data_IF_124884945524
#
_entry.id   IF_124884945524
#
_cell.length_a   1.000
_cell.length_b   1.000
_cell.length_c   1.000
_cell.angle_alpha   90.00
_cell.angle_beta   90.00
_cell.angle_gamma   90.00
#
_symmetry.space_group_name_H-M   'P 1'
#
loop_
_entity.id
_entity.type
_entity.pdbx_description
1 polymer ?
#
# COMPACT_ATOMS: atom_id res chain seq x y z
N UNK A 1 -0.42 -24.58 56.52
CA UNK A 1 0.29 -24.15 55.94
C UNK A 1 1.32 -24.64 55.11
N UNK A 2 2.01 -25.93 55.10
CA UNK A 2 3.27 -26.42 53.94
C UNK A 2 2.14 -26.75 52.77
N UNK A 3 0.75 -26.88 53.22
CA UNK A 3 -0.39 -27.69 51.58
C UNK A 3 -0.58 -26.42 50.83
N UNK A 4 -0.49 -25.48 51.61
CA UNK A 4 -1.13 -24.20 50.88
C UNK A 4 0.08 -23.86 49.79
N UNK A 5 1.67 -23.48 50.07
CA UNK A 5 2.65 -23.39 49.25
C UNK A 5 3.15 -24.44 48.38
N UNK A 6 2.45 -25.78 48.80
CA UNK A 6 2.61 -26.68 47.77
C UNK A 6 1.76 -26.39 46.75
N UNK A 7 0.53 -25.94 46.42
CA UNK A 7 -0.61 -25.60 45.62
C UNK A 7 -0.27 -24.37 44.58
N UNK A 8 0.58 -23.30 45.56
CA UNK A 8 0.98 -21.97 44.72
C UNK A 8 2.24 -22.57 43.96
N UNK A 9 2.88 -23.05 43.90
CA UNK A 9 3.97 -23.76 43.37
C UNK A 9 3.83 -24.63 41.68
N UNK A 10 2.59 -25.45 42.22
CA UNK A 10 2.02 -26.32 41.44
C UNK A 10 1.09 -25.23 40.36
N UNK A 11 0.54 -24.48 41.14
CA UNK A 11 -0.24 -23.13 39.84
C UNK A 11 0.99 -22.28 38.91
N UNK A 12 2.06 -21.99 39.90
CA UNK A 12 3.26 -21.29 38.67
C UNK A 12 3.56 -22.26 37.98
N UNK A 13 4.04 -23.15 38.59
CA UNK A 13 4.25 -24.18 37.46
C UNK A 13 3.68 -24.95 36.02
N UNK A 14 1.81 -24.61 36.11
CA UNK A 14 1.53 -24.76 35.37
C UNK A 14 1.41 -23.95 34.17
N UNK A 15 1.22 -22.85 34.83
CA UNK A 15 1.16 -21.18 34.05
C UNK A 15 2.44 -20.95 33.05
N UNK A 16 3.51 -21.38 33.84
CA UNK A 16 5.03 -21.36 32.92
C UNK A 16 5.11 -22.19 31.62
N UNK A 17 3.96 -23.56 31.35
CA UNK A 17 4.56 -24.08 30.57
C UNK A 17 3.32 -24.25 29.41
N UNK A 18 2.42 -23.17 29.56
CA UNK A 18 1.50 -22.60 28.69
C UNK A 18 2.00 -21.33 27.45
N UNK A 19 2.89 -20.93 28.34
CA UNK A 19 3.47 -19.80 26.92
C UNK A 19 4.61 -20.49 25.90
N UNK A 20 4.96 -21.60 26.00
CA UNK A 20 6.22 -22.18 25.24
C UNK A 20 5.67 -22.38 23.66
N UNK A 21 3.56 -22.81 23.76
CA UNK A 21 3.67 -23.33 22.29
C UNK A 21 2.95 -22.55 20.95
N UNK A 22 3.71 -21.27 21.56
CA UNK A 22 3.27 -20.39 20.00
C UNK A 22 4.65 -19.90 19.64
N UNK A 23 5.39 -21.16 18.95
CA UNK A 23 6.44 -20.86 17.96
C UNK A 23 4.98 -20.73 16.75
N UNK A 24 5.34 -18.91 16.81
CA UNK A 24 4.63 -18.55 15.39
C UNK A 24 6.04 -19.16 14.03
N UNK A 25 5.66 -20.25 13.32
CA UNK A 25 6.43 -20.68 12.44
C UNK A 25 6.85 -19.72 11.60
N UNK A 26 8.13 -19.20 11.49
CA UNK A 26 8.59 -18.36 10.03
C UNK A 26 8.14 -18.60 8.68
N UNK A 27 7.03 -18.05 8.18
CA UNK A 27 6.45 -18.20 6.63
C UNK A 27 7.76 -19.19 6.10
N UNK A 28 6.72 -20.80 6.41
CA UNK A 28 7.99 -21.69 5.64
C UNK A 28 7.46 -21.35 3.56
N UNK A 29 8.26 -21.22 3.02
CA UNK A 29 8.38 -20.80 1.44
C UNK A 29 7.51 -22.36 0.75
N UNK A 30 8.21 -22.95 0.99
CA UNK A 30 7.49 -23.89 0.06
C UNK A 30 7.79 -25.76 1.19
N UNK A 31 7.01 -26.54 1.19
CA UNK A 31 6.85 -28.15 2.13
C UNK A 31 7.36 -29.01 1.33
N UNK A 32 7.07 -28.97 -0.07
CA UNK A 32 7.67 -30.06 -0.89
C UNK A 32 8.00 -29.23 -2.37
N UNK A 33 8.40 -30.30 -3.35
CA UNK A 33 9.14 -30.02 -4.50
C UNK A 33 8.09 -30.10 -5.30
N UNK A 34 6.90 -30.50 -5.35
CA UNK A 34 5.71 -30.64 -6.06
C UNK A 34 4.73 -29.18 -5.96
N UNK A 35 4.70 -28.99 -4.72
CA UNK A 35 4.66 -26.87 -4.38
C UNK A 35 5.11 -26.26 -5.12
N UNK A 36 6.65 -25.78 -5.20
CA UNK A 36 7.44 -25.34 -5.95
C UNK A 36 7.04 -25.09 -7.36
N UNK A 37 6.87 -26.24 -8.26
CA UNK A 37 6.52 -26.91 -9.80
C UNK A 37 5.21 -26.16 -10.02
N UNK A 38 4.07 -26.38 -8.99
CA UNK A 38 3.01 -26.33 -9.13
C UNK A 38 3.01 -24.24 -8.99
N UNK A 39 4.02 -23.87 -8.24
CA UNK A 39 3.73 -22.19 -8.43
C UNK A 39 4.58 -21.60 -9.81
N UNK A 40 5.28 -22.18 -9.70
CA UNK A 40 6.63 -21.72 -11.02
C UNK A 40 5.56 -22.11 -12.41
N UNK A 41 4.62 -23.54 -12.49
CA UNK A 41 3.66 -23.64 -13.80
C UNK A 41 2.72 -22.37 -13.57
N UNK A 42 1.97 -22.00 -12.35
CA UNK A 42 1.30 -21.01 -12.69
C UNK A 42 1.95 -19.53 -12.59
N UNK A 43 2.74 -19.11 -12.46
CA UNK A 43 4.07 -18.29 -12.87
C UNK A 43 3.96 -17.82 -14.84
N UNK A 44 4.25 -18.99 -15.50
CA UNK A 44 3.67 -19.38 -16.92
C UNK A 44 3.02 -19.00 -17.61
N UNK A 45 1.77 -19.20 -17.06
CA UNK A 45 0.57 -18.73 -17.14
C UNK A 45 0.64 -16.94 -17.81
N UNK A 46 0.18 -16.13 -18.52
CA UNK A 46 0.25 -15.04 -18.86
C UNK A 46 -1.51 -15.20 -18.03
N UNK A 47 -1.46 -14.01 -17.18
CA UNK A 47 -2.76 -13.57 -16.41
C UNK A 47 -3.60 -13.13 -17.89
N UNK A 48 -4.90 -13.71 -17.89
CA UNK A 48 -5.50 -12.83 -19.04
C UNK A 48 -5.62 -10.95 -18.61
N UNK A 49 -5.36 -10.64 -19.76
CA UNK A 49 -5.26 -8.78 -20.37
C UNK A 49 -7.04 -8.67 -19.92
N UNK A 50 -6.70 -8.16 -19.07
CA UNK A 50 -8.15 -7.48 -18.65
C UNK A 50 -8.26 -5.95 -19.68
N UNK A 51 -8.95 -6.13 -20.32
CA UNK A 51 -9.60 -4.90 -20.97
C UNK A 51 -9.05 -3.46 -20.55
N UNK A 52 -8.19 -2.77 -21.01
CA UNK A 52 -8.30 -1.74 -20.66
C UNK A 52 -9.55 -0.79 -20.53
N UNK A 53 -10.23 -0.92 -19.41
CA UNK A 53 -11.15 0.03 -18.78
C UNK A 53 -10.42 1.29 -18.39
N UNK A 54 -10.27 2.18 -19.08
CA UNK A 54 -9.83 3.34 -18.58
C UNK A 54 -8.61 3.25 -17.14
N UNK A 55 -7.42 2.63 -17.44
CA UNK A 55 -6.83 2.35 -16.01
C UNK A 55 -6.37 3.76 -15.86
N UNK A 56 -6.98 3.70 -14.11
CA UNK A 56 -6.65 4.30 -13.21
C UNK A 56 -4.96 4.00 -13.42
N UNK A 57 -4.27 4.90 -12.65
CA UNK A 57 -2.87 5.10 -12.03
C UNK A 57 -1.89 4.32 -11.02
N UNK A 58 -1.91 3.58 -10.69
CA UNK A 58 -1.59 3.18 -9.02
C UNK A 58 0.23 3.60 -9.09
N UNK A 59 0.83 4.91 -8.10
CA UNK A 59 2.32 4.55 -7.72
C UNK A 59 2.46 4.15 -6.80
N UNK A 60 3.34 2.81 -7.03
CA UNK A 60 4.03 2.04 -5.76
C UNK A 60 4.62 2.90 -5.26
N UNK A 61 6.04 3.24 -5.33
CA UNK A 61 6.91 4.11 -4.99
C UNK A 61 8.00 4.40 -5.97
N UNK A 62 8.90 4.74 -5.53
CA UNK A 62 10.54 5.55 -5.85
C UNK A 62 11.68 4.75 -5.14
N UNK A 63 12.66 4.60 -5.86
CA UNK A 63 14.13 4.30 -5.27
C UNK A 63 14.63 5.62 -5.92
N UNK A 64 15.62 6.46 -4.67
CA UNK A 64 16.56 7.03 -5.22
C UNK A 64 17.60 6.72 -4.19
N UNK A 65 18.51 6.78 -5.11
CA UNK A 65 20.39 6.87 -4.33
C UNK A 65 21.22 8.44 -5.03
N UNK A 66 21.85 8.59 -3.65
CA UNK A 66 22.62 10.02 -4.07
C UNK A 66 21.74 10.77 -4.95
N UNK A 67 20.98 10.98 -4.73
CA UNK A 67 19.78 12.34 -5.20
C UNK A 67 19.46 12.03 -6.73
N UNK A 68 19.85 10.72 -6.75
CA UNK A 68 19.52 10.11 -8.49
C UNK A 68 18.20 9.05 -8.27
N UNK A 69 17.71 9.22 -9.38
CA UNK A 69 16.77 8.53 -9.14
C UNK A 69 16.64 6.87 -10.12
N UNK A 70 16.91 6.14 -9.06
CA UNK A 70 17.06 4.53 -9.79
C UNK A 70 16.27 4.02 -10.28
N UNK A 71 14.73 4.19 -9.31
CA UNK A 71 13.75 3.05 -10.16
C UNK A 71 12.47 3.57 -9.49
N UNK A 72 11.36 4.07 -10.37
CA UNK A 72 9.96 4.14 -10.57
C UNK A 72 9.22 2.79 -10.40
N UNK A 73 8.34 2.74 -9.71
CA UNK A 73 7.04 1.53 -9.75
C UNK A 73 5.74 2.42 -10.07
N UNK A 74 5.07 2.31 -10.58
CA UNK A 74 3.62 2.29 -11.19
C UNK A 74 3.03 1.03 -12.39
N UNK A 75 1.51 0.89 -11.10
CA UNK A 75 1.15 -0.45 -11.94
C UNK A 75 1.88 -1.76 -11.41
N UNK A 76 2.76 -1.53 -10.77
CA UNK A 76 3.62 -2.86 -10.23
C UNK A 76 4.71 -3.47 -11.11
N UNK A 77 4.75 -2.06 -12.33
CA UNK A 77 5.90 -2.02 -13.34
C UNK A 77 7.10 -1.04 -13.16
N UNK A 78 7.84 -1.75 -13.73
CA UNK A 78 8.92 -0.28 -13.71
C UNK A 78 8.99 1.07 -14.50
N UNK A 79 9.22 2.05 -14.63
CA UNK A 79 8.81 2.75 -15.36
C UNK A 79 9.71 3.60 -15.66
N UNK A 80 10.19 4.39 -16.61
CA UNK A 80 11.52 5.49 -17.07
C UNK A 80 10.90 6.87 -16.22
N UNK A 81 11.80 7.87 -15.73
CA UNK A 81 10.92 9.30 -15.26
C UNK A 81 10.76 10.10 -16.37
N UNK A 82 9.77 9.74 -17.76
CA UNK A 82 9.76 10.78 -18.60
C UNK A 82 7.99 10.53 -18.54
N UNK A 83 7.35 11.71 -19.52
CA UNK A 83 6.50 11.91 -19.53
C UNK A 83 5.33 11.28 -19.46
N UNK A 84 4.46 10.70 -18.98
CA UNK A 84 3.70 11.75 -17.71
C UNK A 84 3.80 11.81 -16.59
N UNK A 85 5.05 10.84 -16.16
CA UNK A 85 5.73 10.86 -14.96
C UNK A 85 6.53 11.39 -14.60
N UNK A 86 6.57 12.10 -13.58
CA UNK A 86 7.85 13.40 -12.72
C UNK A 86 7.89 12.79 -11.18
N UNK A 87 8.72 12.40 -10.87
CA UNK A 87 9.15 11.73 -9.47
C UNK A 87 9.96 13.36 -8.96
N UNK A 88 9.46 13.33 -8.04
CA UNK A 88 10.02 14.83 -7.17
C UNK A 88 11.26 14.07 -5.95
N UNK A 89 11.81 14.13 -5.55
CA UNK A 89 12.94 14.18 -4.69
C UNK A 89 12.27 14.45 -3.06
N UNK A 90 12.01 16.13 -2.95
CA UNK A 90 12.03 16.51 -1.87
C UNK A 90 10.45 15.80 -1.32
N UNK A 91 9.07 15.61 -1.79
CA UNK A 91 8.43 15.46 -1.32
C UNK A 91 8.30 13.60 -1.28
N UNK A 92 9.40 13.19 -2.19
CA UNK A 92 8.57 11.93 -2.45
C UNK A 92 7.48 11.38 -3.04
N UNK A 93 6.85 12.73 -3.78
CA UNK A 93 5.42 12.18 -4.68
C UNK A 93 5.56 11.99 -6.19
N UNK A 94 4.82 11.51 -6.74
CA UNK A 94 5.04 10.85 -8.45
C UNK A 94 3.73 12.22 -8.59
N UNK A 95 4.11 13.50 -9.34
CA UNK A 95 3.52 14.25 -10.18
C UNK A 95 3.44 13.81 -11.72
N UNK A 96 1.66 13.74 -12.05
CA UNK A 96 1.29 13.14 -13.30
C UNK A 96 0.62 13.99 -14.05
N UNK A 97 1.20 14.50 -15.34
CA UNK A 97 0.33 14.71 -15.95
C UNK A 97 -1.29 14.41 -16.85
N UNK A 98 -2.16 14.13 -16.25
CA UNK A 98 -2.88 13.41 -16.84
C UNK A 98 -3.85 14.39 -18.17
N UNK A 99 -3.84 12.77 -18.60
CA UNK A 99 -4.64 13.19 -20.30
C UNK A 99 -5.74 14.37 -20.12
N UNK A 100 -6.36 14.55 -19.15
CA UNK A 100 -7.24 15.39 -18.89
C UNK A 100 -6.59 17.00 -18.80
N UNK A 101 -5.36 17.22 -18.73
CA UNK A 101 -4.54 18.66 -18.56
C UNK A 101 -4.60 18.77 -17.04
N UNK A 102 -5.27 18.11 -15.76
CA UNK A 102 -4.63 18.11 -14.17
C UNK A 102 -3.29 17.42 -14.26
N UNK A 103 -2.93 18.55 -13.23
CA UNK A 103 -1.94 17.56 -12.26
C UNK A 103 -2.16 17.15 -10.95
N UNK A 104 -1.96 15.91 -10.94
CA UNK A 104 -2.21 15.10 -9.66
C UNK A 104 -0.61 14.56 -9.49
N UNK A 105 -0.95 14.17 -7.62
CA UNK A 105 0.25 14.26 -7.39
C UNK A 105 0.07 13.30 -6.24
N UNK A 106 0.40 11.94 -6.23
CA UNK A 106 0.40 10.92 -5.72
C UNK A 106 1.25 10.39 -4.87
N UNK A 107 1.15 9.89 -3.51
CA UNK A 107 2.34 9.33 -2.54
C UNK A 107 1.90 8.03 -2.77
N UNK A 108 3.05 7.23 -2.28
CA UNK A 108 3.19 5.70 -2.54
C UNK A 108 1.66 4.85 -1.84
N UNK A 109 1.77 4.22 -2.58
CA UNK A 109 0.06 3.56 -2.56
C UNK A 109 -0.78 4.04 -2.87
N UNK A 110 -0.65 5.38 -3.34
CA UNK A 110 -2.23 5.94 -4.01
C UNK A 110 -2.32 5.60 -5.54
N UNK A 111 -3.42 5.82 -5.36
CA UNK A 111 -4.49 5.37 -6.52
C UNK A 111 -4.80 6.30 -7.34
N UNK A 112 -4.62 6.76 -8.67
CA UNK A 112 -5.47 7.90 -8.87
C UNK A 112 -6.49 7.19 -10.46
N UNK A 113 -7.84 7.36 -10.35
CA UNK A 113 -8.82 7.41 -11.90
C UNK A 113 -8.64 8.59 -12.38
N UNK A 114 -9.09 8.80 -13.69
CA UNK A 114 -9.79 9.58 -14.36
C UNK A 114 -11.10 10.19 -13.85
N UNK A 115 -12.02 9.04 -13.80
CA UNK A 115 -13.56 8.69 -13.25
C UNK A 115 -13.58 9.38 -11.93
N UNK A 116 -12.66 9.89 -11.36
CA UNK A 116 -12.55 10.70 -9.75
C UNK A 116 -12.87 12.08 -10.27
N UNK A 117 -12.46 12.71 -11.06
CA UNK A 117 -12.42 14.00 -10.94
C UNK A 117 -13.79 14.82 -11.49
N UNK A 118 -14.26 13.91 -11.43
CA UNK A 118 -15.90 14.37 -11.34
C UNK A 118 -16.30 15.26 -10.36
N UNK A 119 -16.23 13.95 -8.87
CA UNK A 119 -17.03 14.29 -7.95
C UNK A 119 -16.48 15.36 -7.26
N UNK A 120 -15.12 15.85 -7.45
CA UNK A 120 -14.26 17.29 -6.71
C UNK A 120 -14.33 18.54 -7.35
N UNK A 121 -15.19 18.83 -8.60
CA UNK A 121 -16.27 20.23 -8.79
C UNK A 121 -17.32 20.51 -7.80
N UNK A 122 -17.27 20.06 -7.10
CA UNK A 122 -18.49 20.47 -6.23
C UNK A 122 -17.88 22.01 -5.69
N UNK A 123 -18.57 22.55 -6.19
CA UNK A 123 -18.25 24.15 -5.87
C UNK A 123 -19.36 24.20 -4.47
N UNK A 124 -18.16 24.61 -3.92
CA UNK A 124 -18.42 24.86 -2.26
C UNK A 124 -19.34 26.44 -3.01
N UNK A 125 -20.50 26.41 -2.61
CA UNK A 125 -21.44 27.60 -2.80
C UNK A 125 -20.85 28.46 -1.44
N UNK A 126 -20.30 29.66 -1.85
CA UNK A 126 -19.99 30.72 -1.24
C UNK A 126 -21.10 31.01 -0.43
N UNK A 127 -21.41 30.70 0.80
CA UNK A 127 -22.53 30.95 1.53
C UNK A 127 -22.50 32.51 1.80
N UNK A 128 -23.18 33.28 1.19
CA UNK A 128 -23.81 34.61 1.60
C UNK A 128 -24.20 34.84 2.43
N UNK A 129 -23.66 34.93 3.79
CA UNK A 129 -24.10 35.36 4.92
C UNK A 129 -22.87 35.64 5.61
N UNK A 130 -22.63 37.09 5.12
CA UNK A 130 -22.14 37.92 5.69
C UNK A 130 -23.30 39.47 6.18
N UNK A 131 -23.86 39.38 7.15
CA UNK A 131 -24.65 40.19 7.57
C UNK A 131 -24.11 41.11 8.78
N UNK A 132 -22.92 41.97 7.53
CA UNK A 132 -22.88 42.73 8.39
C UNK A 132 -23.58 44.03 9.24
N UNK A 133 -24.17 43.62 10.74
CA UNK A 133 -24.92 44.73 11.50
C UNK A 133 -24.42 45.60 11.87
N UNK A 134 -24.57 46.85 11.58
CA UNK A 134 -24.22 47.94 11.74
C UNK A 134 -25.23 48.70 12.54
N UNK A 135 -25.74 48.31 13.65
CA UNK A 135 -26.50 49.34 14.79
C UNK A 135 -25.85 49.27 16.33
#
# INVERSE_FOLDING_TARGET
MRARRILVLLLCAALAISGLARAERPGRLFFTPDERRALEQAQLQPAPSATPKQAGIRFDGMLWRERQLVKLWVDQDTQQPDPPYHPELETAQLRIDARTGQEVRLSAGQHWSPANTTRQQGTIPLQRGDDGRVK
#
